data_IF_119781826091
#
_entry.id   IF_119781826091
#
_cell.length_a   1.000
_cell.length_b   1.000
_cell.length_c   1.000
_cell.angle_alpha   90.00
_cell.angle_beta   90.00
_cell.angle_gamma   90.00
#
_symmetry.space_group_name_H-M   'P 1'
#
loop_
_entity.id
_entity.type
_entity.pdbx_description
1 polymer ?
#
# COMPACT_ATOMS: atom_id res chain seq x y z
N UNK A 1 12.35 -23.19 10.02
CA UNK A 1 12.18 -22.99 9.25
C UNK A 1 13.39 -23.07 8.38
N UNK A 2 13.34 -24.14 7.20
CA UNK A 2 14.99 -24.45 6.41
C UNK A 2 14.82 -23.28 5.87
N UNK A 3 15.67 -23.21 4.81
CA UNK A 3 16.16 -22.05 4.09
C UNK A 3 15.48 -22.10 2.41
N UNK A 4 14.83 -23.03 2.35
CA UNK A 4 14.06 -23.34 1.25
C UNK A 4 12.92 -22.34 0.94
N UNK A 5 12.56 -23.04 2.75
CA UNK A 5 10.94 -22.34 2.63
C UNK A 5 11.13 -21.03 3.52
N UNK A 6 12.00 -19.98 4.01
CA UNK A 6 12.53 -18.87 4.12
C UNK A 6 12.69 -18.45 2.53
N UNK A 7 13.45 -18.67 1.89
CA UNK A 7 13.47 -18.51 0.45
C UNK A 7 11.87 -17.78 -0.19
N UNK A 8 11.23 -18.90 -0.31
CA UNK A 8 9.69 -18.80 -0.67
C UNK A 8 8.99 -17.33 0.24
N UNK A 9 9.26 -17.25 1.34
CA UNK A 9 8.67 -16.03 1.82
C UNK A 9 9.69 -14.54 1.95
N UNK A 10 10.65 -14.75 1.13
CA UNK A 10 11.04 -13.13 0.35
C UNK A 10 10.65 -13.61 -0.78
N UNK A 11 10.37 -14.09 -2.19
CA UNK A 11 9.62 -14.16 -2.47
C UNK A 11 8.07 -13.48 -2.66
N UNK A 12 7.30 -13.84 -1.60
CA UNK A 12 5.91 -13.03 -1.43
C UNK A 12 6.32 -12.15 -0.56
N UNK A 13 7.25 -11.51 0.20
CA UNK A 13 7.57 -10.35 0.32
C UNK A 13 8.22 -9.07 -1.23
N UNK A 14 8.47 -10.01 -2.19
CA UNK A 14 8.77 -9.35 -2.88
C UNK A 14 7.82 -8.73 -3.79
N UNK A 15 6.81 -9.75 -3.94
CA UNK A 15 5.26 -9.58 -4.69
C UNK A 15 4.66 -8.68 -3.64
N UNK A 16 4.63 -8.50 -2.57
CA UNK A 16 3.68 -7.61 -1.65
C UNK A 16 3.97 -6.00 -2.06
N UNK A 17 5.94 -6.01 -1.90
CA UNK A 17 6.26 -4.62 -2.40
C UNK A 17 6.43 -4.23 -3.50
N UNK A 18 6.26 -5.32 -4.39
CA UNK A 18 5.66 -4.99 -6.17
C UNK A 18 3.89 -4.27 -6.10
N UNK A 19 3.04 -5.22 -5.19
CA UNK A 19 1.84 -4.86 -5.31
C UNK A 19 1.45 -3.74 -4.14
N UNK A 20 2.55 -2.74 -3.14
CA UNK A 20 2.76 -1.87 -2.62
C UNK A 20 3.15 -0.81 -3.90
N UNK A 21 3.92 -0.75 -4.82
CA UNK A 21 4.12 0.35 -5.64
C UNK A 21 3.14 0.54 -6.55
N UNK A 22 2.97 -0.69 -6.91
CA UNK A 22 1.05 -0.28 -8.06
C UNK A 22 0.21 0.72 -7.13
N UNK A 23 -0.08 0.20 -5.61
CA UNK A 23 -0.69 1.06 -5.00
C UNK A 23 -0.22 2.44 -4.59
N UNK A 24 1.05 2.51 -4.69
CA UNK A 24 1.74 3.81 -4.56
C UNK A 24 1.30 5.12 -5.89
N UNK A 25 1.30 4.22 -7.20
CA UNK A 25 0.87 4.88 -8.43
C UNK A 25 -0.28 5.46 -8.55
N UNK A 26 -1.21 4.24 -8.06
CA UNK A 26 -2.35 4.45 -8.16
C UNK A 26 -2.71 5.96 -7.37
N UNK A 27 -2.24 5.47 -6.09
CA UNK A 27 -2.70 6.80 -4.91
C UNK A 27 -2.03 8.25 -5.42
N UNK A 28 -1.16 8.03 -5.72
CA UNK A 28 -0.36 9.40 -6.57
C UNK A 28 -1.61 9.61 -7.86
N UNK A 29 -1.49 8.86 -8.94
CA UNK A 29 -2.94 9.45 -9.57
C UNK A 29 -4.13 9.68 -8.92
N UNK A 30 -4.61 9.15 -7.99
CA UNK A 30 -5.97 9.88 -7.76
C UNK A 30 -5.56 11.23 -6.73
N UNK A 31 -4.58 11.52 -6.00
CA UNK A 31 -4.23 12.44 -5.54
C UNK A 31 -3.87 14.11 -6.02
N UNK A 32 -3.59 13.50 -7.53
CA UNK A 32 -3.43 14.37 -8.82
C UNK A 32 -4.39 15.07 -9.31
N UNK A 33 -5.47 14.04 -9.31
CA UNK A 33 -6.66 13.93 -9.90
C UNK A 33 -7.79 14.69 -8.55
N UNK A 34 -7.61 14.58 -8.11
CA UNK A 34 -8.32 15.43 -6.74
C UNK A 34 -7.81 16.52 -6.33
N UNK A 35 -6.66 17.22 -6.92
CA UNK A 35 -5.71 18.25 -7.03
C UNK A 35 -5.83 19.49 -7.75
N UNK A 36 -6.25 18.50 -9.22
CA UNK A 36 -6.68 19.20 -10.30
C UNK A 36 -8.25 19.59 -10.35
N UNK A 37 -9.09 18.87 -9.31
CA UNK A 37 -10.21 19.32 -9.20
C UNK A 37 -10.21 21.29 -8.54
N UNK A 38 -11.69 21.77 -9.05
CA UNK A 38 -11.86 23.10 -8.44
C UNK A 38 -12.19 23.47 -7.27
N UNK A 39 -12.10 24.17 -6.13
CA UNK A 39 -12.19 24.17 -4.98
C UNK A 39 -13.79 23.53 -4.49
N UNK A 40 -14.93 24.19 -5.27
CA UNK A 40 -16.44 23.84 -5.06
C UNK A 40 -16.42 22.04 -5.40
N UNK A 41 -15.55 21.28 -6.19
CA UNK A 41 -15.82 19.98 -6.62
C UNK A 41 -14.84 19.54 -5.54
N UNK A 42 -14.17 19.95 -5.12
CA UNK A 42 -13.34 19.33 -3.95
C UNK A 42 -13.75 18.90 -2.61
N UNK A 43 -14.94 20.41 -2.55
CA UNK A 43 -15.65 20.51 -1.05
C UNK A 43 -17.31 19.25 -1.60
N UNK A 44 -17.27 19.09 -2.69
CA UNK A 44 -18.47 18.25 -2.89
C UNK A 44 -18.61 16.71 -2.93
N UNK A 45 -19.70 16.22 -2.75
CA UNK A 45 -19.64 14.53 -2.43
C UNK A 45 -18.97 13.95 -3.69
N UNK A 46 -18.80 14.13 -4.37
CA UNK A 46 -17.67 13.99 -5.37
C UNK A 46 -16.04 13.57 -4.81
N UNK A 47 -15.29 14.96 -4.16
CA UNK A 47 -14.55 14.84 -3.89
C UNK A 47 -14.07 14.86 -2.53
N UNK A 48 -15.21 14.30 -1.16
CA UNK A 48 -15.62 13.70 -0.56
C UNK A 48 -15.04 12.35 -0.60
N UNK A 49 -15.82 11.67 -1.61
CA UNK A 49 -15.24 10.17 -2.00
C UNK A 49 -14.30 9.90 -2.11
N UNK A 50 -13.48 10.60 -3.27
CA UNK A 50 -11.95 10.40 -3.67
C UNK A 50 -11.05 11.11 -2.53
N UNK A 51 -11.34 11.80 -1.25
CA UNK A 51 -10.36 11.38 -0.21
C UNK A 51 -10.26 10.53 0.57
N UNK A 52 -12.09 9.84 0.44
CA UNK A 52 -11.95 8.25 1.12
C UNK A 52 -11.22 7.18 0.92
N UNK A 53 -11.40 7.11 -0.88
CA UNK A 53 -10.24 6.34 -1.76
C UNK A 53 -8.86 6.86 -1.10
N UNK A 54 -8.41 7.74 -0.99
CA UNK A 54 -7.16 8.02 -1.00
C UNK A 54 -7.15 7.67 0.48
N UNK A 55 -7.44 7.98 1.88
CA UNK A 55 -7.17 7.25 2.79
C UNK A 55 -7.94 5.59 3.08
N UNK A 56 -8.09 5.50 2.12
CA UNK A 56 -8.08 3.69 2.20
C UNK A 56 -6.52 3.02 1.20
N UNK A 57 -6.57 3.33 0.17
CA UNK A 57 -5.22 3.14 -0.31
C UNK A 57 -3.98 3.32 0.78
N UNK A 58 -3.95 4.58 1.40
CA UNK A 58 -2.82 4.92 2.60
C UNK A 58 -2.74 3.72 3.44
N UNK A 59 -3.89 3.60 3.71
CA UNK A 59 -4.23 2.39 4.98
C UNK A 59 -3.63 1.14 4.57
N UNK A 60 -3.76 0.70 3.22
CA UNK A 60 -3.75 -0.24 2.63
C UNK A 60 -2.25 -0.17 2.24
N UNK A 61 -1.69 0.70 1.61
CA UNK A 61 0.14 0.75 1.59
C UNK A 61 0.40 0.36 3.78
N UNK A 62 -0.04 0.91 4.00
CA UNK A 62 0.83 0.73 5.63
C UNK A 62 0.86 -0.49 5.94
N UNK A 63 -0.75 -1.09 5.99
CA UNK A 63 -0.67 -2.37 5.91
C UNK A 63 0.36 -3.79 5.49
N UNK A 64 0.11 -3.37 4.13
CA UNK A 64 1.77 -4.28 3.34
C UNK A 64 2.80 -4.00 3.81
N UNK A 65 3.46 -2.53 4.33
CA UNK A 65 4.55 -2.74 5.25
C UNK A 65 4.41 -3.29 6.78
N UNK A 66 3.59 -3.43 7.26
CA UNK A 66 3.34 -4.21 8.61
C UNK A 66 3.95 -5.69 8.32
N UNK A 67 3.16 -6.03 7.44
CA UNK A 67 2.69 -7.43 6.84
C UNK A 67 4.43 -8.03 6.03
N UNK A 68 4.88 -7.16 5.87
CA UNK A 68 6.10 -7.09 5.28
C UNK A 68 7.50 -7.23 6.42
N UNK A 69 7.51 -6.16 7.27
CA UNK A 69 8.12 -6.63 8.81
C UNK A 69 7.77 -7.13 9.19
N UNK A 70 6.61 -7.95 9.47
CA UNK A 70 6.33 -9.45 10.63
C UNK A 70 7.04 -10.42 9.61
N UNK A 71 6.85 -10.70 8.29
CA UNK A 71 7.15 -11.94 7.82
C UNK A 71 8.85 -11.73 8.20
N UNK A 72 9.42 -10.96 7.46
CA UNK A 72 11.40 -10.69 8.11
C UNK A 72 11.43 -10.46 9.10
N UNK A 73 10.92 -9.96 10.38
CA UNK A 73 11.58 -10.51 11.49
C UNK A 73 11.11 -11.43 12.35
N UNK A 74 9.30 -11.93 12.42
CA UNK A 74 8.90 -13.13 13.28
C UNK A 74 9.38 -14.37 12.39
N UNK A 75 9.34 -14.15 10.97
CA UNK A 75 9.04 -15.52 9.95
C UNK A 75 10.89 -15.71 10.16
N UNK A 76 11.52 -14.99 9.14
CA UNK A 76 12.88 -15.26 8.49
C UNK A 76 14.10 -15.15 9.50
N UNK A 77 13.80 -14.07 10.25
CA UNK A 77 15.38 -13.42 11.82
C UNK A 77 15.19 -14.53 12.47
N UNK A 78 13.99 -15.66 13.15
CA UNK A 78 13.53 -15.78 14.13
C UNK A 78 14.50 -16.98 14.19
N UNK A 79 15.42 -16.87 15.18
CA UNK A 79 16.50 -18.10 15.35
C UNK A 79 15.73 -19.39 15.49
#
# INVERSE_FOLDING_TARGET
MNKERKGRFNDVISSLEEAKGELEDILNEEQDSYDSLPDGLQMSSRGEKMQDYICLMEDCISKIDEVVGFVEEKIIRKK
#
